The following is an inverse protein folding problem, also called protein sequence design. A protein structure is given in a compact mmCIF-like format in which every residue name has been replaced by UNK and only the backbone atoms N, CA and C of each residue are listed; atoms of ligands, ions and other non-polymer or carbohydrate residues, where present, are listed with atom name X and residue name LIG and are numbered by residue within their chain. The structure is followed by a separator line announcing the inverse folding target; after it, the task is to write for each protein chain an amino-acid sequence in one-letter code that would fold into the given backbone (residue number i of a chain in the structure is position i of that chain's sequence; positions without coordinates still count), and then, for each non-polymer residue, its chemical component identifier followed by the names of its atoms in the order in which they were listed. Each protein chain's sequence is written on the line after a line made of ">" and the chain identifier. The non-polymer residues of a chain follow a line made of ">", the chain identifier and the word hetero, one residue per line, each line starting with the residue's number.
data_IF_867661506651
#
_entry.id   IF_867661506651
#
_cell.length_a   1.000
_cell.length_b   1.000
_cell.length_c   1.000
_cell.angle_alpha   90.00
_cell.angle_beta   90.00
_cell.angle_gamma   90.00
#
_symmetry.space_group_name_H-M   'P 1'
#
loop_
_entity.id
_entity.type
_entity.pdbx_description
1 polymer ?
#
# COMPACT_ATOMS: atom_id res chain seq x y z
N UNK A 1 -16.74 -13.92 -13.23
CA UNK A 1 -16.41 -12.07 -13.36
C UNK A 1 -15.23 -11.64 -14.34
N UNK A 2 -14.23 -11.91 -15.00
CA UNK A 2 -13.31 -11.41 -15.67
C UNK A 2 -14.24 -11.45 -17.18
N UNK A 3 -14.90 -12.90 -17.49
CA UNK A 3 -14.75 -13.92 -18.95
C UNK A 3 -16.38 -12.97 -19.64
N UNK A 4 -17.28 -12.60 -18.52
CA UNK A 4 -18.70 -11.64 -19.07
C UNK A 4 -18.24 -10.64 -19.75
N UNK A 5 -17.33 -9.82 -18.63
CA UNK A 5 -17.02 -8.58 -18.98
C UNK A 5 -16.39 -8.19 -20.08
N UNK A 6 -15.16 -8.93 -19.99
CA UNK A 6 -14.50 -9.17 -21.72
C UNK A 6 -15.42 -9.29 -22.87
N UNK A 7 -16.45 -10.21 -22.83
CA UNK A 7 -17.21 -10.30 -24.09
C UNK A 7 -18.03 -9.38 -24.04
N UNK A 8 -18.80 -8.80 -23.25
CA UNK A 8 -19.46 -7.43 -23.04
C UNK A 8 -18.80 -6.55 -24.34
N UNK A 9 -17.97 -6.32 -23.47
CA UNK A 9 -16.54 -5.41 -24.47
C UNK A 9 -16.58 -5.60 -25.52
N UNK A 10 -15.93 -6.79 -26.24
CA UNK A 10 -16.00 -7.14 -27.52
C UNK A 10 -16.87 -7.12 -28.46
N UNK A 11 -18.13 -7.12 -28.16
CA UNK A 11 -19.50 -7.05 -28.79
C UNK A 11 -19.98 -5.32 -29.36
N UNK A 12 -19.02 -4.26 -29.02
CA UNK A 12 -19.14 -3.12 -29.13
C UNK A 12 -18.24 -2.48 -29.37
N UNK A 13 -16.95 -2.71 -30.44
CA UNK A 13 -15.74 -1.95 -30.26
C UNK A 13 -15.18 -0.64 -30.35
N UNK A 14 -16.43 -0.49 -31.04
CA UNK A 14 -16.65 0.90 -31.53
C UNK A 14 -17.04 2.13 -30.76
N UNK A 15 -17.75 1.91 -29.77
CA UNK A 15 -18.39 2.34 -28.80
C UNK A 15 -17.66 2.15 -27.38
N UNK A 16 -16.78 1.34 -27.30
CA UNK A 16 -15.70 1.10 -26.18
C UNK A 16 -14.43 1.97 -26.85
N UNK A 17 -13.92 2.14 -27.98
CA UNK A 17 -12.82 2.51 -28.67
C UNK A 17 -13.12 4.50 -28.20
N UNK A 18 -13.97 4.88 -28.32
CA UNK A 18 -14.76 6.18 -28.31
C UNK A 18 -14.76 6.55 -26.81
N UNK A 19 -15.40 5.66 -25.87
CA UNK A 19 -15.53 5.88 -24.18
C UNK A 19 -13.57 5.84 -23.72
N UNK A 20 -12.88 5.00 -24.63
CA UNK A 20 -11.69 4.71 -24.30
C UNK A 20 -10.60 6.39 -24.08
N UNK A 21 -11.25 6.90 -25.82
CA UNK A 21 -10.55 7.65 -26.24
C UNK A 21 -11.31 9.40 -25.11
N UNK A 22 -12.40 9.87 -25.02
CA UNK A 22 -13.04 10.58 -24.11
C UNK A 22 -12.17 10.33 -22.78
N UNK A 23 -11.81 8.86 -22.26
CA UNK A 23 -11.50 9.50 -20.33
C UNK A 23 -10.31 9.69 -21.29
N UNK A 24 -9.07 9.39 -22.08
CA UNK A 24 -7.62 9.81 -22.07
C UNK A 24 -7.87 11.29 -22.73
N UNK A 25 -8.82 11.77 -23.51
CA UNK A 25 -8.97 13.09 -23.62
C UNK A 25 -9.40 13.85 -22.49
N UNK A 26 -10.19 13.66 -21.64
CA UNK A 26 -10.63 14.35 -20.48
C UNK A 26 -9.12 14.34 -19.26
N UNK A 27 -8.62 13.03 -19.39
CA UNK A 27 -7.31 12.78 -18.28
C UNK A 27 -6.44 14.32 -19.04
N UNK A 28 -6.07 13.79 -20.00
CA UNK A 28 -5.65 15.34 -20.83
C UNK A 28 -5.32 16.94 -20.02
N UNK A 29 -6.69 16.40 -20.54
CA UNK A 29 -7.37 18.15 -20.24
C UNK A 29 -7.74 18.09 -18.82
N UNK A 30 -7.19 17.57 -18.04
CA UNK A 30 -7.56 17.84 -16.41
C UNK A 30 -8.90 18.05 -16.29
N UNK A 31 -9.82 17.28 -17.05
CA UNK A 31 -11.45 17.38 -16.67
C UNK A 31 -11.46 16.15 -15.79
N UNK A 32 -11.03 15.81 -15.25
CA UNK A 32 -11.50 14.64 -14.31
C UNK A 32 -11.84 15.30 -12.83
N UNK A 33 -12.85 14.51 -12.13
CA UNK A 33 -13.33 15.12 -11.13
C UNK A 33 -12.30 15.19 -10.10
N UNK A 34 -11.96 16.33 -9.67
CA UNK A 34 -10.72 16.73 -8.27
C UNK A 34 -11.72 16.13 -7.55
N UNK A 35 -10.62 15.27 -6.55
CA UNK A 35 -11.06 14.68 -5.00
C UNK A 35 -11.65 16.28 -4.08
N UNK A 36 -10.88 17.27 -4.25
CA UNK A 36 -11.60 18.85 -3.24
C UNK A 36 -12.72 18.76 -3.49
N UNK A 37 -13.89 18.43 -4.43
CA UNK A 37 -15.25 18.53 -4.25
C UNK A 37 -15.92 17.97 -2.90
N UNK A 38 -15.35 17.25 -2.12
CA UNK A 38 -15.48 16.25 -1.21
C UNK A 38 -15.53 17.11 0.46
N UNK A 39 -14.95 18.53 0.28
CA UNK A 39 -14.44 19.09 1.30
C UNK A 39 -15.55 19.97 1.82
N UNK A 40 -16.61 19.63 0.80
CA UNK A 40 -17.43 20.59 1.62
C UNK A 40 -18.79 20.04 2.59
N UNK A 41 -17.80 21.04 3.82
CA UNK A 41 -18.79 20.37 5.51
C UNK A 41 -19.87 20.28 5.42
N UNK A 42 -20.31 19.30 5.84
CA UNK A 42 -21.92 19.16 6.55
C UNK A 42 -21.83 19.80 7.78
N UNK A 43 -22.71 20.28 8.28
CA UNK A 43 -22.27 20.49 9.60
C UNK A 43 -21.69 19.71 10.86
N UNK A 44 -20.71 20.53 10.98
CA UNK A 44 -19.84 19.80 12.14
C UNK A 44 -20.40 19.07 13.77
N UNK A 45 -21.74 19.29 13.85
CA UNK A 45 -22.63 18.17 15.32
C UNK A 45 -22.89 17.48 14.53
N UNK A 46 -22.68 16.55 13.37
CA UNK A 46 -23.48 15.58 12.99
C UNK A 46 -22.45 14.18 12.83
N UNK A 47 -22.72 13.36 14.10
CA UNK A 47 -21.80 12.10 14.07
C UNK A 47 -22.31 11.20 13.35
N UNK A 48 -22.71 11.41 12.05
CA UNK A 48 -23.49 10.29 11.24
C UNK A 48 -23.20 11.34 9.67
N UNK A 49 -22.18 10.49 9.13
CA UNK A 49 -21.96 10.99 6.88
C UNK A 49 -22.77 9.83 6.34
N UNK A 50 -23.17 9.77 5.26
CA UNK A 50 -23.11 8.85 4.19
C UNK A 50 -21.55 8.18 3.57
N UNK A 51 -21.30 7.06 3.69
CA UNK A 51 -19.95 6.78 3.71
C UNK A 51 -20.16 5.51 2.57
N UNK A 52 -19.06 5.29 1.78
CA UNK A 52 -19.80 3.96 0.81
C UNK A 52 -20.24 4.15 -0.77
N UNK A 53 -19.98 5.38 -0.83
CA UNK A 53 -20.24 5.63 -2.43
C UNK A 53 -18.84 5.41 -3.35
N UNK A 54 -19.52 5.23 -4.42
CA UNK A 54 -18.34 4.28 -5.12
C UNK A 54 -17.41 5.66 -6.41
N UNK A 55 -16.43 6.15 -6.32
CA UNK A 55 -15.83 6.75 -6.76
C UNK A 55 -14.47 6.02 -7.83
N UNK A 56 -14.54 6.23 -9.07
CA UNK A 56 -13.58 5.72 -10.12
C UNK A 56 -12.21 6.57 -10.18
N UNK A 57 -11.02 6.59 -9.73
CA UNK A 57 -9.55 6.93 -9.83
C UNK A 57 -9.13 6.55 -10.80
N UNK A 58 -8.46 7.31 -11.64
CA UNK A 58 -6.95 6.72 -12.08
C UNK A 58 -6.21 6.80 -11.56
N UNK A 59 -5.07 5.26 -10.78
CA UNK A 59 -3.99 5.20 -10.09
C UNK A 59 -3.14 4.68 -10.93
N UNK A 60 -1.99 4.89 -11.33
CA UNK A 60 -0.58 4.26 -11.54
C UNK A 60 0.23 3.83 -10.32
N UNK A 61 0.69 2.21 -10.66
CA UNK A 61 1.27 1.64 -9.07
C UNK A 61 2.04 1.23 -9.80
N UNK A 62 3.33 0.97 -9.10
CA UNK A 62 4.53 0.60 -8.88
C UNK A 62 4.62 -1.23 -9.13
N UNK A 63 4.77 -1.80 -10.29
CA UNK A 63 4.75 -2.99 -9.86
C UNK A 63 6.00 -3.51 -8.72
N UNK A 64 5.32 -4.69 -8.44
CA UNK A 64 5.93 -5.42 -7.11
C UNK A 64 6.43 -7.15 -7.70
N UNK A 65 7.28 -7.57 -7.23
CA UNK A 65 7.62 -8.97 -7.55
C UNK A 65 7.12 -10.10 -6.34
N UNK A 66 5.77 -10.63 -6.25
CA UNK A 66 5.39 -11.14 -5.10
C UNK A 66 6.46 -12.06 -4.63
N UNK A 67 7.22 -12.68 -5.30
CA UNK A 67 8.30 -13.50 -5.04
C UNK A 67 9.36 -13.20 -4.37
N UNK A 68 9.88 -11.63 -4.43
CA UNK A 68 11.04 -11.48 -3.18
C UNK A 68 9.80 -11.66 -1.59
N UNK A 69 8.81 -11.29 -1.51
CA UNK A 69 8.23 -11.35 0.00
C UNK A 69 8.41 -12.89 0.41
N UNK A 70 8.00 -14.04 -0.79
CA UNK A 70 7.98 -15.21 -0.21
C UNK A 70 9.61 -15.73 0.25
N UNK A 71 10.87 -15.29 -0.90
CA UNK A 71 11.83 -15.43 -0.98
C UNK A 71 12.45 -14.75 0.44
N UNK A 72 12.34 -13.74 1.06
CA UNK A 72 12.00 -13.05 2.72
C UNK A 72 11.94 -13.91 3.87
N UNK A 73 10.78 -14.01 3.58
CA UNK A 73 9.90 -15.19 4.79
C UNK A 73 10.91 -16.51 4.69
N UNK A 74 11.05 -17.17 4.07
CA UNK A 74 11.77 -18.12 3.30
C UNK A 74 13.25 -18.33 4.15
N UNK A 75 14.16 -16.63 3.83
CA UNK A 75 15.53 -17.14 4.29
C UNK A 75 15.53 -16.48 5.52
N UNK A 76 14.42 -16.27 6.27
CA UNK A 76 14.76 -15.96 7.73
C UNK A 76 13.93 -17.38 8.53
N UNK A 77 13.13 -17.75 8.03
CA UNK A 77 12.81 -19.21 8.31
C UNK A 77 14.11 -20.34 8.40
N UNK A 78 14.55 -20.30 7.26
CA UNK A 78 15.91 -21.18 7.12
C UNK A 78 17.10 -20.78 7.65
N UNK A 79 17.70 -19.55 8.29
CA UNK A 79 17.71 -18.92 9.17
C UNK A 79 17.92 -19.21 10.60
N UNK A 80 16.64 -20.29 11.00
CA UNK A 80 16.59 -20.14 12.22
C UNK A 80 15.82 -19.25 12.95
N UNK A 81 15.51 -18.12 12.52
CA UNK A 81 15.03 -16.95 13.24
C UNK A 81 13.73 -16.81 13.02
N UNK A 82 12.93 -16.22 14.46
CA UNK A 82 11.46 -15.86 14.26
C UNK A 82 10.91 -15.11 13.25
N UNK A 83 9.95 -14.94 12.97
CA UNK A 83 9.25 -13.90 11.89
C UNK A 83 7.97 -13.13 12.24
N UNK A 84 9.74 -12.33 13.03
CA UNK A 84 9.21 -10.83 14.06
C UNK A 84 9.32 -9.96 13.61
N UNK A 85 8.70 -8.33 14.03
CA UNK A 85 9.02 -7.50 13.75
C UNK A 85 10.33 -7.10 13.75
N UNK A 86 11.02 -6.10 12.88
CA UNK A 86 12.06 -5.94 13.09
C UNK A 86 12.69 -4.81 14.35
N UNK A 87 11.29 -4.16 14.15
CA UNK A 87 11.55 -2.67 15.15
C UNK A 87 10.79 -2.88 16.16
N UNK A 88 10.10 -3.79 16.46
CA UNK A 88 9.40 -3.80 18.43
C UNK A 88 9.32 -5.38 18.61
N UNK A 89 9.99 -6.44 18.29
CA UNK A 89 10.36 -7.97 18.06
C UNK A 89 8.93 -8.66 18.45
N UNK A 90 7.78 -7.70 18.00
CA UNK A 90 6.42 -8.15 17.77
C UNK A 90 6.28 -9.60 17.15
N UNK A 91 5.44 -10.65 17.46
CA UNK A 91 5.69 -11.87 16.69
C UNK A 91 4.08 -12.27 16.55
N UNK A 92 3.74 -12.45 15.50
CA UNK A 92 1.55 -12.87 15.86
C UNK A 92 1.93 -14.06 15.32
N UNK A 93 2.44 -15.12 15.41
CA UNK A 93 2.16 -16.49 16.15
C UNK A 93 2.26 -16.82 17.21
N UNK A 94 3.53 -15.69 18.05
CA UNK A 94 3.28 -15.68 19.41
C UNK A 94 2.41 -15.39 20.24
N UNK A 95 1.75 -14.20 19.58
CA UNK A 95 0.56 -13.29 20.21
C UNK A 95 -1.13 -13.71 19.52
N UNK A 96 -0.70 -14.16 19.00
CA UNK A 96 -2.23 -14.92 17.95
C UNK A 96 -2.56 -16.13 17.91
N UNK A 97 -1.62 -16.61 17.93
CA UNK A 97 -1.38 -18.30 17.85
C UNK A 97 -1.24 -18.61 16.32
N UNK A 98 -2.52 -19.82 15.99
CA UNK A 98 -2.24 -20.16 14.79
C UNK A 98 -3.18 -19.30 13.76
N UNK A 99 -3.82 -18.33 13.87
CA UNK A 99 -4.15 -17.49 13.15
C UNK A 99 -3.03 -16.65 12.83
N UNK A 100 -1.94 -16.24 13.31
CA UNK A 100 -0.99 -15.34 13.39
C UNK A 100 0.55 -16.29 12.75
N UNK A 101 0.27 -17.46 12.50
CA UNK A 101 1.11 -18.63 12.10
C UNK A 101 1.90 -17.82 10.71
N UNK A 102 3.33 -17.45 10.80
CA UNK A 102 3.80 -17.13 9.29
C UNK A 102 3.04 -15.43 8.60
N UNK A 103 2.43 -15.18 9.41
CA UNK A 103 2.04 -13.71 9.28
C UNK A 103 2.79 -12.71 9.53
N UNK A 104 3.48 -12.07 8.54
CA UNK A 104 4.16 -10.56 8.71
C UNK A 104 4.37 -9.77 7.45
N UNK A 105 4.41 -8.54 7.59
CA UNK A 105 4.27 -7.76 6.62
C UNK A 105 5.93 -7.54 5.94
N UNK A 106 6.13 -7.35 4.76
CA UNK A 106 7.39 -7.20 4.22
C UNK A 106 7.24 -5.99 3.68
N UNK A 107 8.62 -5.22 4.09
CA UNK A 107 8.68 -3.71 3.79
C UNK A 107 9.96 -3.40 2.99
N UNK A 108 9.76 -2.32 2.07
CA UNK A 108 10.94 -2.09 1.65
C UNK A 108 11.65 -1.15 2.64
N UNK A 109 12.72 -1.06 2.90
CA UNK A 109 13.70 -0.53 3.76
C UNK A 109 13.33 1.19 3.39
N UNK A 110 14.07 1.52 2.02
CA UNK A 110 13.85 2.48 1.15
C UNK A 110 12.38 2.74 0.30
N UNK A 111 10.89 3.11 0.48
CA UNK A 111 10.17 3.21 -0.59
C UNK A 111 9.81 3.51 -1.87
N UNK A 112 9.61 1.97 -2.74
CA UNK A 112 10.03 2.32 -4.17
C UNK A 112 9.48 3.76 -4.64
N UNK A 113 8.17 4.24 -4.15
CA UNK A 113 7.98 6.09 -4.73
C UNK A 113 9.20 7.22 -4.62
N UNK A 114 9.78 6.41 -3.93
CA UNK A 114 10.62 7.47 -3.79
C UNK A 114 12.61 7.22 -4.24
N UNK A 115 12.22 5.93 -5.34
CA UNK A 115 13.41 5.41 -6.00
C UNK A 115 12.76 5.64 -7.78
N UNK A 116 13.92 5.78 -8.56
CA UNK A 116 13.36 5.22 -9.97
C UNK A 116 13.19 3.91 -10.44
N UNK A 117 13.17 3.24 -11.29
CA UNK A 117 12.99 2.01 -11.43
C UNK A 117 14.47 1.16 -10.97
N UNK A 118 14.50 0.24 -10.47
CA UNK A 118 15.23 -0.18 -9.76
C UNK A 118 15.49 -2.10 -9.09
N UNK A 119 16.42 -2.51 -8.79
CA UNK A 119 16.85 -3.89 -8.73
C UNK A 119 16.53 -4.07 -6.97
N UNK A 120 15.26 -4.74 -6.37
CA UNK A 120 15.03 -5.07 -4.75
C UNK A 120 15.86 -6.62 -4.68
N UNK A 121 16.86 -6.04 -3.80
CA UNK A 121 17.22 -6.82 -3.03
C UNK A 121 16.73 -7.49 -1.74
N UNK A 122 17.01 -9.05 -1.20
CA UNK A 122 16.26 -9.38 0.30
C UNK A 122 16.73 -8.59 1.30
N UNK A 123 18.09 -8.19 0.87
CA UNK A 123 18.14 -6.96 2.32
C UNK A 123 18.10 -5.68 2.35
N UNK A 124 17.14 -5.45 1.28
CA UNK A 124 16.49 -3.81 0.81
C UNK A 124 15.11 -4.48 1.31
N UNK A 125 14.70 -5.87 2.26
CA UNK A 125 13.52 -6.03 2.66
C UNK A 125 13.26 -6.07 4.44
N UNK A 126 12.35 -5.32 5.00
CA UNK A 126 12.74 -5.77 6.39
C UNK A 126 11.12 -6.53 6.65
N UNK A 127 11.19 -7.13 7.94
CA UNK A 127 9.96 -7.83 8.04
C UNK A 127 9.55 -6.73 8.71
N UNK A 128 8.26 -6.55 9.37
CA UNK A 128 7.21 -5.68 10.46
C UNK A 128 6.19 -5.93 10.21
N UNK A 129 5.61 -5.72 11.68
CA UNK A 129 4.40 -5.65 11.97
C UNK A 129 3.30 -4.61 11.73
N UNK A 130 1.95 -4.69 11.38
CA UNK A 130 0.99 -3.76 10.64
C UNK A 130 1.05 -2.57 11.45
N UNK A 131 1.10 -2.55 13.01
CA UNK A 131 1.39 -1.01 13.66
C UNK A 131 3.07 -0.51 13.21
N UNK A 132 4.13 -1.14 13.09
CA UNK A 132 5.33 -0.61 12.91
C UNK A 132 5.30 -0.44 11.23
N UNK A 133 4.83 -1.10 10.27
CA UNK A 133 4.53 -0.70 9.09
C UNK A 133 3.64 0.63 8.47
N UNK A 134 2.69 0.60 9.79
CA UNK A 134 1.88 2.03 9.39
C UNK A 134 3.03 3.03 10.07
N UNK A 135 3.21 2.68 10.69
CA UNK A 135 4.38 3.92 11.59
C UNK A 135 5.45 4.66 10.70
N UNK A 136 6.12 3.32 9.59
CA UNK A 136 7.00 3.72 8.78
C UNK A 136 6.37 4.70 7.85
N UNK A 137 5.07 4.55 7.31
CA UNK A 137 4.52 5.52 5.81
C UNK A 137 3.87 6.74 6.67
N UNK A 138 3.51 6.71 8.36
CA UNK A 138 3.09 7.92 8.77
C UNK A 138 3.99 9.12 8.69
N UNK A 139 3.98 10.13 7.66
CA UNK A 139 4.66 11.46 7.65
C UNK A 139 3.83 12.84 8.56
N UNK A 140 4.86 13.66 9.47
CA UNK A 140 3.88 14.10 10.76
C UNK A 140 5.05 15.49 9.64
N UNK A 141 5.62 15.48 8.10
CA UNK A 141 5.74 16.90 7.42
C UNK A 141 6.38 16.49 5.84
N UNK A 142 6.15 17.14 5.29
CA UNK A 142 6.34 17.22 3.87
C UNK A 142 8.04 16.67 3.24
N UNK A 143 8.59 17.17 4.59
CA UNK A 143 10.01 17.16 4.88
C UNK A 143 11.02 15.78 5.13
N UNK A 144 9.75 14.97 5.89
CA UNK A 144 10.11 13.56 6.46
C UNK A 144 8.96 13.30 5.53
N UNK A 145 9.10 12.46 4.55
CA UNK A 145 7.65 11.56 4.16
C UNK A 145 7.52 10.17 4.24
N UNK A 146 8.82 9.74 4.95
CA UNK A 146 8.86 7.97 5.12
C UNK A 146 9.81 8.25 6.80
N UNK A 147 10.13 6.91 7.35
CA UNK A 147 11.02 6.96 8.32
C UNK A 147 11.46 5.49 8.24
N UNK A 148 12.65 5.06 8.35
CA UNK A 148 12.71 3.76 8.08
C UNK A 148 12.97 3.03 9.16
N UNK A 149 12.85 1.70 9.07
CA UNK A 149 12.60 0.65 9.91
C UNK A 149 13.64 0.73 11.28
N UNK A 150 14.96 1.26 10.87
CA UNK A 150 16.43 1.04 12.05
C UNK A 150 15.65 2.59 13.06
N UNK A 151 15.25 3.82 11.88
CA UNK A 151 14.60 5.27 12.77
C UNK A 151 13.81 5.42 13.35
N UNK A 152 12.93 4.47 13.28
CA UNK A 152 11.47 3.99 14.04
C UNK A 152 12.06 3.46 15.23
N UNK A 153 13.09 2.33 15.17
CA UNK A 153 13.28 1.27 16.33
C UNK A 153 13.91 2.49 16.89
N UNK A 154 14.90 3.19 17.07
CA UNK A 154 15.57 4.31 17.83
C UNK A 154 14.55 5.50 18.11
N UNK A 155 13.07 5.45 17.72
CA UNK A 155 12.16 6.82 17.95
C UNK A 155 11.50 5.83 19.02
N UNK A 156 11.41 4.74 18.97
CA UNK A 156 10.17 3.97 20.21
C UNK A 156 11.50 3.52 21.48
N UNK A 157 12.92 3.42 21.22
CA UNK A 157 13.40 3.65 22.13
C UNK A 157 13.86 4.83 23.41
N UNK A 158 13.29 6.20 22.82
CA UNK A 158 13.43 7.17 23.29
C UNK A 158 12.12 7.57 24.00
N UNK A 159 11.00 6.56 23.75
CA UNK A 159 10.15 7.08 24.46
C UNK A 159 9.21 6.01 25.46
N UNK A 160 10.39 4.83 25.42
CA UNK A 160 10.14 3.91 25.98
C UNK A 160 11.16 4.10 27.28
#
# INVERSE_FOLDING_TARGET
>A
MGREVVTAFLQRPAEMAASAEALRSAALQGLLPSTEANDAAGPEDAFTAPEGRLLSLLHLRRERDPRLRRRKIAAVRASGAPLSCAVCDFDFGSTYGELGEGYVEVHHVVPLRLTAETVTTLDDLALLCANCHRMCHRSLSVKQPWRSPDDLRQLLRKVR
#
